data_IF_346467925500
#
_entry.id   IF_346467925500
#
_cell.length_a   1.000
_cell.length_b   1.000
_cell.length_c   1.000
_cell.angle_alpha   90.00
_cell.angle_beta   90.00
_cell.angle_gamma   90.00
#
_symmetry.space_group_name_H-M   'P 1'
#
loop_
_entity.id
_entity.type
_entity.pdbx_description
1 polymer ?
#
# COMPACT_ATOMS: atom_id res chain seq x y z
N UNK A 1 -17.90 -3.26 12.02
CA UNK A 1 -16.56 -2.84 12.03
C UNK A 1 -15.94 -3.74 11.11
N UNK A 2 -15.24 -3.40 10.08
CA UNK A 2 -14.60 -3.83 8.94
C UNK A 2 -12.97 -3.63 9.78
N UNK A 3 -12.16 -5.03 9.24
CA UNK A 3 -11.07 -4.60 9.88
C UNK A 3 -10.19 -4.08 8.08
N UNK A 4 -9.64 -2.96 8.46
CA UNK A 4 -8.69 -2.49 7.68
C UNK A 4 -7.58 -2.17 7.51
N UNK A 5 -6.68 -3.21 6.68
CA UNK A 5 -5.43 -2.87 7.07
C UNK A 5 -4.53 -1.72 5.96
N UNK A 6 -3.51 -0.72 6.63
CA UNK A 6 -2.47 -0.14 5.66
C UNK A 6 -1.40 -0.49 5.89
N UNK A 7 -1.10 -0.84 5.16
CA UNK A 7 0.62 -1.22 4.90
C UNK A 7 1.30 -0.44 3.98
N UNK A 8 2.11 -0.36 4.61
CA UNK A 8 3.48 0.56 3.81
C UNK A 8 4.60 -0.18 3.49
N UNK A 9 5.36 0.13 1.92
CA UNK A 9 5.78 -1.27 1.62
C UNK A 9 6.98 -0.38 1.54
N UNK A 10 8.69 -0.78 1.50
CA UNK A 10 9.64 -0.44 0.84
C UNK A 10 10.58 -0.18 1.75
N UNK A 11 11.65 0.30 1.82
CA UNK A 11 13.17 0.46 2.15
C UNK A 11 13.43 1.72 2.60
N UNK A 12 13.62 1.89 4.01
CA UNK A 12 13.76 3.14 4.44
C UNK A 12 15.02 3.55 4.37
N UNK A 13 16.15 2.37 3.44
CA UNK A 13 17.89 2.76 3.61
C UNK A 13 18.31 3.20 2.14
N UNK A 14 17.11 2.96 1.51
CA UNK A 14 17.49 3.47 -0.05
C UNK A 14 16.53 4.56 -0.29
N UNK A 15 16.40 5.76 -0.49
CA UNK A 15 16.15 6.94 -0.56
C UNK A 15 14.11 6.59 -0.91
N UNK A 16 13.96 7.10 -2.26
CA UNK A 16 12.40 6.91 -2.45
C UNK A 16 11.98 5.39 -2.22
N UNK A 17 13.00 4.64 -2.01
CA UNK A 17 12.35 2.86 -1.61
C UNK A 17 11.39 3.41 -0.74
N UNK A 18 11.88 4.55 0.26
CA UNK A 18 11.18 4.33 1.75
C UNK A 18 9.74 5.31 1.75
N UNK A 19 9.36 5.75 0.95
CA UNK A 19 8.16 6.33 0.58
C UNK A 19 6.66 5.39 1.09
N UNK A 20 6.95 4.15 1.17
CA UNK A 20 5.51 3.39 1.63
C UNK A 20 5.26 3.53 3.51
N UNK A 21 6.53 3.32 3.47
CA UNK A 21 6.71 3.33 5.04
C UNK A 21 6.83 4.44 5.39
N UNK A 22 6.80 5.23 4.60
CA UNK A 22 6.97 6.96 5.41
C UNK A 22 5.66 7.45 5.22
N UNK A 23 4.86 7.48 4.58
CA UNK A 23 3.74 7.56 4.14
C UNK A 23 2.62 6.73 5.40
N UNK A 24 2.46 5.24 5.28
CA UNK A 24 1.77 5.06 6.32
C UNK A 24 2.26 5.34 7.85
N UNK A 25 3.39 5.92 8.07
CA UNK A 25 3.49 6.43 9.69
C UNK A 25 3.15 7.87 9.66
N UNK A 26 2.84 8.59 8.43
CA UNK A 26 2.20 9.92 8.82
C UNK A 26 0.82 10.09 8.21
N UNK A 27 0.41 8.92 7.66
CA UNK A 27 -1.14 8.81 7.59
C UNK A 27 -1.55 8.44 8.91
N UNK A 28 -1.12 7.88 9.83
CA UNK A 28 -1.52 7.35 11.17
C UNK A 28 -2.07 8.64 12.13
N UNK A 29 -1.10 9.20 11.82
CA UNK A 29 -1.07 10.57 12.69
C UNK A 29 -2.05 11.74 11.99
N UNK A 30 -2.71 11.42 10.35
CA UNK A 30 -2.26 12.56 9.58
C UNK A 30 -4.20 12.85 9.38
N UNK A 31 -4.45 11.39 9.45
CA UNK A 31 -6.39 11.19 9.00
C UNK A 31 -6.65 10.01 10.39
N UNK A 32 -7.49 10.64 11.44
CA UNK A 32 -8.01 10.59 11.91
C UNK A 32 -9.34 9.95 11.42
N UNK A 33 -9.33 8.63 11.48
CA UNK A 33 -10.67 7.94 10.68
C UNK A 33 -11.23 6.81 12.14
N UNK A 34 -12.66 7.01 12.34
CA UNK A 34 -13.37 7.38 13.63
C UNK A 34 -14.13 5.63 12.64
N UNK A 35 -14.69 4.81 13.69
CA UNK A 35 -15.64 3.70 13.27
C UNK A 35 -15.44 2.38 13.08
N UNK A 36 -13.68 2.14 12.25
CA UNK A 36 -13.84 1.05 11.48
C UNK A 36 -12.34 0.79 12.89
N UNK A 37 -12.02 -0.97 12.52
CA UNK A 37 -10.75 -0.88 12.57
C UNK A 37 -9.83 -1.27 12.16
N UNK A 38 -8.81 -0.05 12.34
CA UNK A 38 -7.56 0.15 11.15
C UNK A 38 -6.47 0.57 12.00
N UNK A 39 -5.83 -0.68 11.06
CA UNK A 39 -4.49 -1.07 11.29
C UNK A 39 -3.33 -0.41 11.10
N UNK A 40 -2.30 0.48 10.86
CA UNK A 40 -1.37 0.67 10.10
C UNK A 40 -0.37 -0.06 10.64
N UNK A 41 0.33 -0.50 9.33
CA UNK A 41 1.25 -1.60 9.28
C UNK A 41 2.59 -0.84 8.65
N UNK A 42 4.09 -0.75 9.38
CA UNK A 42 5.16 -1.16 9.13
C UNK A 42 5.44 -2.54 7.95
N UNK A 43 5.25 -2.37 6.37
CA UNK A 43 5.68 -3.31 6.12
C UNK A 43 7.13 -4.10 5.43
N UNK A 44 7.39 -2.65 5.48
CA UNK A 44 9.05 -2.96 4.79
C UNK A 44 9.16 -3.92 3.61
N UNK A 45 9.95 -4.60 4.24
CA UNK A 45 10.59 -5.45 3.06
C UNK A 45 9.90 -6.67 3.95
N UNK A 46 9.00 -7.16 4.71
CA UNK A 46 8.60 -8.67 5.01
C UNK A 46 8.02 -9.51 4.46
N UNK A 47 7.67 -9.38 2.94
CA UNK A 47 7.51 -10.59 2.49
C UNK A 47 6.43 -11.66 2.72
N UNK A 48 6.71 -12.76 3.08
CA UNK A 48 5.38 -14.11 3.61
C UNK A 48 4.70 -13.63 4.56
N UNK A 49 5.21 -12.57 5.51
CA UNK A 49 4.81 -12.06 7.01
C UNK A 49 3.78 -11.62 6.77
N UNK A 50 3.62 -10.73 5.39
CA UNK A 50 2.67 -9.88 5.30
C UNK A 50 1.19 -10.20 4.80
N UNK A 51 1.65 -11.81 3.91
CA UNK A 51 0.35 -12.55 3.98
C UNK A 51 -0.64 -12.88 5.33
N UNK A 52 -0.84 -12.73 6.34
CA UNK A 52 -1.61 -12.78 7.65
C UNK A 52 -2.29 -11.49 7.63
N UNK A 53 -1.48 -10.39 7.30
CA UNK A 53 -1.82 -9.03 7.09
C UNK A 53 -2.90 -8.77 6.41
N UNK A 54 -2.47 -9.74 5.16
CA UNK A 54 -3.51 -9.31 3.61
C UNK A 54 -4.79 -10.24 4.03
N UNK A 55 -4.81 -11.38 4.08
CA UNK A 55 -5.86 -12.68 4.70
C UNK A 55 -6.81 -12.08 6.04
N UNK A 56 -6.13 -11.09 6.74
CA UNK A 56 -7.50 -10.63 7.81
C UNK A 56 -7.94 -9.38 7.54
N UNK A 57 -7.59 -8.74 6.62
CA UNK A 57 -8.34 -7.56 6.12
C UNK A 57 -9.64 -7.86 5.01
N UNK A 58 -10.99 -7.17 6.03
CA UNK A 58 -11.83 -6.95 4.92
C UNK A 58 -11.56 -5.78 3.57
N UNK A 59 -10.97 -4.80 3.96
CA UNK A 59 -9.66 -3.95 3.23
C UNK A 59 -8.77 -3.54 3.09
N UNK A 60 -7.50 -3.44 2.19
CA UNK A 60 -6.34 -3.52 2.08
C UNK A 60 -5.88 -2.33 1.20
N UNK A 61 -4.95 -1.04 2.57
CA UNK A 61 -4.74 -0.28 1.56
C UNK A 61 -3.08 -0.77 1.60
N UNK A 62 -2.71 0.18 0.43
CA UNK A 62 -1.21 0.01 0.41
C UNK A 62 -0.90 1.22 -0.17
N UNK A 63 0.74 1.25 0.35
CA UNK A 63 1.65 2.39 0.00
C UNK A 63 2.63 2.13 -0.83
N UNK A 64 3.19 1.79 -2.21
CA UNK A 64 4.75 1.16 -2.66
C UNK A 64 5.26 2.46 -2.97
N UNK A 65 6.51 2.07 -3.44
CA UNK A 65 7.35 3.08 -4.34
C UNK A 65 7.70 2.49 -5.64
N UNK A 66 5.96 2.63 -7.05
CA UNK A 66 6.40 1.94 -8.15
C UNK A 66 6.77 2.31 -9.15
N UNK A 67 7.27 1.38 -10.41
CA UNK A 67 7.07 1.60 -11.46
C UNK A 67 6.49 1.31 -12.69
N UNK A 68 5.34 2.14 -13.00
CA UNK A 68 4.39 2.28 -13.84
C UNK A 68 4.62 2.14 -14.97
N UNK A 69 3.61 1.65 -15.87
CA UNK A 69 3.80 1.33 -17.19
C UNK A 69 4.10 2.57 -18.39
N UNK A 70 3.74 3.47 -17.94
CA UNK A 70 3.64 4.77 -18.70
C UNK A 70 4.21 5.79 -17.49
N UNK A 71 5.54 6.33 -17.12
CA UNK A 71 6.32 6.88 -16.34
C UNK A 71 5.90 8.06 -16.39
N UNK A 72 5.25 8.63 -15.29
CA UNK A 72 4.72 10.54 -15.34
C UNK A 72 4.94 10.58 -13.94
N UNK A 73 5.35 11.67 -13.19
CA UNK A 73 6.20 11.77 -11.84
C UNK A 73 4.46 12.67 -11.22
N UNK A 74 3.58 11.63 -10.83
CA UNK A 74 2.36 11.81 -9.98
C UNK A 74 2.37 10.77 -9.57
N UNK A 75 0.93 10.66 -8.39
CA UNK A 75 0.56 9.72 -7.68
C UNK A 75 -0.29 8.69 -8.31
N UNK A 76 0.01 7.40 -8.68
CA UNK A 76 -0.79 6.37 -9.17
C UNK A 76 -1.82 5.89 -7.85
N UNK A 77 -2.75 5.74 -8.61
CA UNK A 77 -3.60 5.19 -7.38
C UNK A 77 -4.66 3.94 -8.36
N UNK A 78 -4.23 2.62 -7.85
CA UNK A 78 -5.23 1.55 -8.99
C UNK A 78 -5.55 0.69 -7.61
N UNK A 79 -7.45 0.43 -8.15
CA UNK A 79 -8.01 -0.42 -6.96
C UNK A 79 -8.27 -1.91 -8.10
N UNK A 80 -8.53 -2.90 -7.12
CA UNK A 80 -8.93 -3.67 -7.01
C UNK A 80 -8.13 -5.02 -8.65
N UNK A 81 -8.94 -4.81 -9.75
CA UNK A 81 -8.79 -5.27 -10.93
C UNK A 81 -7.70 -4.84 -12.16
N UNK A 82 -7.39 -3.28 -11.25
CA UNK A 82 -6.72 -2.29 -12.22
C UNK A 82 -4.72 -2.24 -11.18
N UNK A 83 -4.54 -3.74 -10.26
CA UNK A 83 -3.64 -3.72 -10.07
C UNK A 83 -2.69 -4.23 -11.33
N UNK A 84 -1.17 -2.76 -11.28
CA UNK A 84 -0.63 -3.84 -12.15
C UNK A 84 -0.02 -4.98 -12.33
N UNK A 85 0.05 -6.22 -13.29
CA UNK A 85 0.58 -7.67 -12.82
C UNK A 85 1.80 -7.52 -12.88
N UNK A 86 2.71 -6.19 -13.05
CA UNK A 86 4.08 -6.24 -12.93
C UNK A 86 4.29 -5.69 -11.33
N UNK A 87 3.61 -5.70 -10.52
CA UNK A 87 4.00 -5.46 -9.07
C UNK A 87 5.21 -6.42 -8.81
N UNK A 88 6.23 -6.97 -9.62
CA UNK A 88 7.00 -8.11 -10.02
C UNK A 88 8.54 -7.72 -9.89
N UNK A 89 8.78 -6.01 -9.14
CA UNK A 89 10.25 -5.55 -8.84
C UNK A 89 10.85 -5.85 -7.51
N UNK A 90 10.99 -7.02 -6.96
CA UNK A 90 11.57 -6.89 -5.90
C UNK A 90 13.18 -6.63 -6.20
N UNK A 91 13.50 -5.29 -5.67
CA UNK A 91 14.95 -5.05 -5.92
C UNK A 91 15.49 -6.12 -5.03
N UNK A 92 14.99 -6.93 -4.21
CA UNK A 92 15.39 -8.45 -3.52
C UNK A 92 14.95 -9.68 -3.85
N UNK A 93 15.81 -9.92 -4.84
CA UNK A 93 15.70 -11.66 -5.51
C UNK A 93 15.22 -12.95 -4.37
N UNK A 94 15.44 -12.48 -3.40
CA UNK A 94 14.74 -13.99 -2.34
C UNK A 94 13.53 -13.19 -1.47
N UNK A 95 12.73 -12.20 -1.82
CA UNK A 95 11.25 -12.14 -1.04
C UNK A 95 9.72 -12.29 -2.19
N UNK A 96 9.12 -12.47 -1.54
CA UNK A 96 7.79 -13.09 -2.23
C UNK A 96 6.82 -11.51 -2.46
N UNK A 97 7.14 -10.96 -3.66
CA UNK A 97 6.68 -9.85 -4.03
C UNK A 97 4.79 -9.83 -3.84
N UNK A 98 4.66 -8.34 -3.89
CA UNK A 98 3.08 -8.36 -3.39
C UNK A 98 2.13 -9.19 -4.43
N UNK A 99 2.19 -9.39 -5.35
CA UNK A 99 1.69 -10.12 -6.30
C UNK A 99 1.57 -11.77 -5.99
N UNK A 100 2.80 -12.34 -5.65
CA UNK A 100 2.56 -13.64 -5.09
C UNK A 100 1.78 -13.55 -4.15
N UNK A 101 1.85 -12.67 -3.00
CA UNK A 101 1.15 -12.88 -1.51
C UNK A 101 -0.51 -12.44 -2.27
N UNK A 102 -1.08 -11.70 -2.60
CA UNK A 102 -1.84 -11.35 -3.49
C UNK A 102 -2.81 -13.05 -4.28
N UNK A 103 -1.76 -13.56 -5.06
CA UNK A 103 -2.31 -15.12 -5.51
C UNK A 103 -2.68 -15.85 -4.17
N UNK A 104 -1.65 -16.16 -3.51
CA UNK A 104 -1.74 -16.82 -2.45
C UNK A 104 -2.91 -16.75 -1.53
N UNK A 105 -3.64 -15.83 -1.07
CA UNK A 105 -4.48 -15.31 -0.64
C UNK A 105 -5.66 -15.23 -1.30
N UNK A 106 -5.78 -15.50 -3.07
CA UNK A 106 -6.80 -15.40 -3.70
C UNK A 106 -7.34 -17.29 -3.63
N UNK A 107 -5.72 -18.11 -3.72
CA UNK A 107 -6.53 -19.51 -3.70
C UNK A 107 -6.75 -20.02 -2.12
N UNK A 108 -6.79 -19.53 -1.46
CA UNK A 108 -6.86 -19.70 0.22
C UNK A 108 -8.27 -19.07 -0.16
N UNK A 109 -8.95 -18.05 -0.58
CA UNK A 109 -9.87 -17.85 -0.66
C UNK A 109 -9.88 -16.61 0.52
N UNK A 110 -9.58 -15.77 0.40
CA UNK A 110 -8.86 -15.18 1.41
C UNK A 110 -8.67 -13.23 0.92
N UNK A 111 -8.49 -13.40 -0.09
CA UNK A 111 -8.43 -12.10 -0.55
C UNK A 111 -9.45 -10.85 -0.24
N UNK A 112 -8.78 -9.89 0.30
CA UNK A 112 -9.76 -8.56 0.56
C UNK A 112 -10.60 -8.27 -0.25
N UNK A 113 -11.93 -8.16 -0.14
CA UNK A 113 -13.10 -7.31 -0.82
C UNK A 113 -12.85 -5.89 -1.78
N UNK A 114 -12.11 -5.23 -0.90
CA UNK A 114 -11.24 -3.62 -1.64
C UNK A 114 -9.71 -3.82 -0.61
N UNK A 115 -9.45 -3.75 -2.51
CA UNK A 115 -8.00 -3.56 -2.20
C UNK A 115 -7.58 -2.05 -3.29
N UNK A 116 -6.70 -1.44 -2.59
CA UNK A 116 -5.86 0.10 -3.48
C UNK A 116 -4.62 -0.21 -3.04
N UNK A 117 -3.73 -0.25 -4.13
CA UNK A 117 -2.47 0.59 -4.58
C UNK A 117 -2.54 1.82 -4.37
N UNK A 118 -1.60 2.84 -3.87
CA UNK A 118 -1.19 4.11 -3.94
C UNK A 118 0.11 4.25 -4.28
N UNK A 119 0.72 4.73 -5.15
CA UNK A 119 2.03 4.61 -5.41
C UNK A 119 2.89 5.74 -6.54
N UNK A 120 4.29 5.74 -5.61
CA UNK A 120 4.49 6.79 -6.65
C UNK A 120 5.97 6.82 -7.39
N UNK A 121 6.27 6.90 -8.68
CA UNK A 121 7.67 6.40 -8.79
C UNK A 121 8.94 6.91 -8.94
N UNK A 122 10.02 6.55 -7.85
CA UNK A 122 11.34 6.65 -7.38
C UNK A 122 11.92 7.44 -8.43
N UNK A 123 12.64 8.72 -7.76
CA UNK A 123 13.46 8.92 -8.27
C UNK A 123 15.26 9.24 -7.88
N UNK A 124 15.55 8.64 -7.13
CA UNK A 124 16.76 8.61 -6.14
C UNK A 124 16.74 6.97 -5.56
N UNK A 125 17.61 6.00 -5.41
CA UNK A 125 17.70 4.93 -5.02
C UNK A 125 18.79 4.21 -4.01
N UNK A 126 19.38 5.55 -4.17
CA UNK A 126 20.87 5.30 -3.27
C UNK A 126 20.89 5.26 -2.08
N UNK A 127 21.33 4.32 -1.25
CA UNK A 127 21.82 3.95 0.14
C UNK A 127 22.16 5.04 0.99
N UNK A 128 21.44 5.17 1.85
CA UNK A 128 21.20 6.35 2.97
C UNK A 128 21.05 7.52 2.39
N UNK A 129 20.04 7.76 0.87
CA UNK A 129 19.69 8.94 0.61
C UNK A 129 18.41 9.14 1.52
N UNK A 130 17.93 10.62 1.61
CA UNK A 130 16.63 10.64 2.17
C UNK A 130 15.73 10.71 1.12
N UNK A 131 14.45 10.64 1.08
CA UNK A 131 13.40 10.42 0.04
C UNK A 131 13.96 11.94 -0.74
N UNK A 132 13.52 11.60 -1.50
CA UNK A 132 13.82 13.06 -2.92
C UNK A 132 12.60 14.12 -2.52
N UNK A 133 13.27 14.85 -3.27
CA UNK A 133 11.75 16.60 -3.43
C UNK A 133 10.90 16.28 -4.36
N UNK A 134 11.16 15.65 -4.99
CA UNK A 134 10.22 14.86 -6.08
C UNK A 134 9.17 14.25 -5.21
N UNK A 135 9.43 13.02 -4.14
CA UNK A 135 8.50 12.27 -3.68
C UNK A 135 8.28 13.02 -2.48
N UNK A 136 8.97 13.92 -1.48
CA UNK A 136 8.64 14.92 -0.81
C UNK A 136 7.14 15.55 -1.12
N UNK A 137 7.94 16.39 -2.59
CA UNK A 137 6.19 17.18 -3.28
C UNK A 137 5.21 16.37 -3.28
N UNK A 138 5.04 14.91 -3.74
CA UNK A 138 4.33 13.93 -3.86
C UNK A 138 3.41 13.20 -2.70
N UNK A 139 3.97 13.20 -1.69
CA UNK A 139 3.52 13.07 -0.09
C UNK A 139 2.02 13.52 0.08
N UNK A 140 2.33 15.05 0.12
CA UNK A 140 0.52 15.07 0.62
C UNK A 140 -0.69 14.74 -0.12
N UNK A 141 -0.15 15.01 -1.62
CA UNK A 141 -1.43 14.15 -2.39
C UNK A 141 -1.64 12.55 -1.88
N UNK A 142 -0.42 11.82 -1.72
CA UNK A 142 -1.02 10.37 -1.44
C UNK A 142 -1.28 10.38 -0.49
N UNK A 143 -1.33 11.24 0.44
CA UNK A 143 -2.10 11.23 2.18
C UNK A 143 -3.20 11.75 1.77
N UNK A 144 -3.42 12.56 1.28
CA UNK A 144 -5.13 12.92 0.69
C UNK A 144 -5.76 11.68 0.24
N UNK A 145 -5.22 11.13 -0.91
CA UNK A 145 -5.81 10.16 -1.41
C UNK A 145 -6.03 9.18 -0.35
N UNK A 146 -4.88 8.57 0.68
CA UNK A 146 -5.36 7.36 0.91
C UNK A 146 -6.34 7.62 2.57
N UNK A 147 -6.38 9.30 3.06
CA UNK A 147 -6.96 9.62 3.69
C UNK A 147 -8.59 9.61 3.14
N UNK A 148 -9.52 9.72 1.81
CA UNK A 148 -9.77 10.35 1.20
C UNK A 148 -10.42 8.75 0.81
N UNK A 149 -9.83 7.05 0.62
CA UNK A 149 -10.26 6.09 0.66
C UNK A 149 -10.36 5.80 1.86
N UNK A 150 -9.87 5.56 3.28
CA UNK A 150 -10.54 5.37 4.57
C UNK A 150 -11.58 6.01 4.77
N UNK A 151 -11.75 7.25 4.53
CA UNK A 151 -12.88 7.85 4.71
C UNK A 151 -14.47 7.06 3.71
N UNK A 152 -14.03 6.85 2.98
CA UNK A 152 -15.03 6.15 1.72
C UNK A 152 -15.69 4.71 2.52
N UNK A 153 -14.48 3.55 2.50
CA UNK A 153 -14.56 2.78 3.39
C UNK A 153 -15.29 2.84 4.80
N UNK A 154 -14.78 3.51 5.60
CA UNK A 154 -15.83 3.97 6.48
C UNK A 154 -17.19 4.43 6.58
N UNK A 155 -17.47 5.19 5.23
CA UNK A 155 -18.85 6.05 5.23
C UNK A 155 -20.03 4.84 4.40
N UNK A 156 -19.39 4.01 3.65
CA UNK A 156 -20.05 2.65 3.01
C UNK A 156 -20.05 1.26 3.59
N UNK A 157 -20.84 1.50 4.83
CA UNK A 157 -21.05 0.20 5.67
C UNK A 157 -21.02 -1.05 4.68
N UNK A 158 -20.37 -2.08 5.03
CA UNK A 158 -20.22 -3.61 4.44
C UNK A 158 -21.43 -3.99 3.95
N UNK A 159 -21.27 -4.41 2.54
CA UNK A 159 -21.78 -5.52 1.75
C UNK A 159 -21.50 -6.47 2.61
N UNK A 160 -22.49 -7.37 2.73
CA UNK A 160 -22.42 -8.87 3.33
C UNK A 160 -21.63 -9.40 2.38
N UNK A 161 -20.55 -10.61 3.57
CA UNK A 161 -19.66 -11.40 2.45
C UNK A 161 -20.66 -11.97 1.93
N UNK A 162 -20.21 -13.16 0.24
CA UNK A 162 -20.42 -13.80 0.13
C UNK A 162 -21.18 -15.02 -0.06
N UNK A 163 -21.99 -15.96 0.63
CA UNK A 163 -22.17 -16.99 1.38
C UNK A 163 -21.57 -18.40 0.58
#
# INVERSE_FOLDING_TARGET
MRTINVIGLGNILFGDEGFGVEAVRRLETECPVEGEDIHFIDGGTQGIYLLNYIESADALLIFDAIIPVDYDRKVFVYRNDELPAFIHRNMSSHQMGLSELLSVARLHGRVPAELVLIGIPPVDLAMGAPLSAVVQDLMPEALDAGCRILREWSCCGSPAPPR
#
